data_IF_236094300409
#
_entry.id   IF_236094300409
#
_cell.length_a   1.000
_cell.length_b   1.000
_cell.length_c   1.000
_cell.angle_alpha   90.00
_cell.angle_beta   90.00
_cell.angle_gamma   90.00
#
_symmetry.space_group_name_H-M   'P 1'
#
loop_
_entity.id
_entity.type
_entity.pdbx_description
1 polymer ?
#
# COMPACT_ATOMS: atom_id res chain seq x y z
N UNK A 1 -4.53 -21.92 -1.68
CA UNK A 1 -3.88 -20.95 -2.07
C UNK A 1 -3.02 -20.51 -0.51
N UNK A 2 -1.73 -19.58 -0.45
CA UNK A 2 -1.25 -19.61 0.78
C UNK A 2 -1.96 -18.66 1.81
N UNK A 3 -2.91 -18.47 1.90
CA UNK A 3 -3.73 -17.63 2.94
C UNK A 3 -4.55 -18.99 3.23
N UNK A 4 -5.59 -19.85 2.28
CA UNK A 4 -6.02 -21.09 2.97
C UNK A 4 -4.97 -21.83 3.88
N UNK A 5 -3.99 -21.84 3.13
CA UNK A 5 -2.91 -23.31 3.49
C UNK A 5 -2.92 -22.43 5.10
N UNK A 6 -2.51 -20.99 5.19
CA UNK A 6 -2.04 -21.01 6.61
C UNK A 6 -2.85 -20.27 7.72
N UNK A 7 -4.17 -20.71 7.44
CA UNK A 7 -5.69 -20.13 7.93
C UNK A 7 -5.41 -20.24 9.72
N UNK A 8 -5.00 -21.74 9.52
CA UNK A 8 -4.74 -22.81 11.10
C UNK A 8 -3.99 -22.10 11.68
N UNK A 9 -3.06 -21.21 11.38
CA UNK A 9 -1.91 -20.02 12.60
C UNK A 9 -2.83 -18.68 12.51
N UNK A 10 -3.78 -18.47 12.15
CA UNK A 10 -4.71 -17.01 12.56
C UNK A 10 -5.50 -17.18 13.68
N UNK A 11 -5.60 -16.47 14.10
CA UNK A 11 -6.60 -16.62 15.67
C UNK A 11 -6.96 -14.82 15.55
N UNK A 12 -8.43 -14.47 16.35
CA UNK A 12 -9.11 -13.40 16.33
C UNK A 12 -9.28 -12.91 15.14
N UNK A 13 -9.12 -11.69 15.37
CA UNK A 13 -9.48 -10.20 14.13
C UNK A 13 -8.85 -10.73 12.70
N UNK A 14 -7.16 -11.35 13.08
CA UNK A 14 -6.35 -11.79 11.64
C UNK A 14 -7.60 -12.87 11.40
N UNK A 15 -7.85 -13.77 11.45
CA UNK A 15 -8.56 -14.75 10.86
C UNK A 15 -9.83 -14.76 10.48
N UNK A 16 -10.73 -13.79 11.13
CA UNK A 16 -11.79 -12.76 10.49
C UNK A 16 -11.65 -12.32 9.04
N UNK A 17 -10.98 -11.16 8.95
CA UNK A 17 -10.20 -10.76 7.88
C UNK A 17 -9.69 -11.51 6.78
N UNK A 18 -8.90 -12.46 7.02
CA UNK A 18 -8.45 -13.53 6.16
C UNK A 18 -9.91 -14.79 5.37
N UNK A 19 -10.68 -14.74 6.37
CA UNK A 19 -12.32 -15.73 5.45
C UNK A 19 -12.70 -14.38 4.74
N UNK A 20 -13.09 -13.07 5.15
CA UNK A 20 -13.84 -12.14 4.47
C UNK A 20 -12.61 -11.71 3.00
N UNK A 21 -11.62 -11.49 3.40
CA UNK A 21 -10.63 -12.04 1.59
C UNK A 21 -11.13 -13.15 1.15
N UNK A 22 -11.26 -13.88 1.33
CA UNK A 22 -10.87 -14.84 0.79
C UNK A 22 -12.32 -15.37 0.17
N UNK A 23 -13.61 -14.88 1.09
CA UNK A 23 -15.14 -14.61 0.12
C UNK A 23 -14.91 -13.33 -0.97
N UNK A 24 -13.92 -12.63 -0.52
CA UNK A 24 -14.07 -11.60 -1.59
C UNK A 24 -13.28 -11.71 -2.66
N UNK A 25 -12.18 -13.20 -3.00
CA UNK A 25 -11.56 -13.20 -4.00
C UNK A 25 -11.93 -12.67 -5.39
N UNK A 26 -13.02 -13.19 -5.52
CA UNK A 26 -13.83 -12.72 -7.00
C UNK A 26 -13.86 -11.19 -6.68
N UNK A 27 -14.33 -10.66 -6.06
CA UNK A 27 -14.26 -9.27 -6.46
C UNK A 27 -12.98 -8.36 -6.34
N UNK A 28 -11.84 -8.67 -6.20
CA UNK A 28 -10.70 -8.44 -5.93
C UNK A 28 -10.15 -8.72 -7.40
N UNK A 29 -10.35 -9.67 -7.80
CA UNK A 29 -10.11 -9.94 -9.30
C UNK A 29 -10.67 -9.37 -10.07
N UNK A 30 -11.65 -9.34 -10.00
CA UNK A 30 -12.42 -8.18 -11.08
C UNK A 30 -12.52 -6.61 -10.63
N UNK A 31 -11.84 -6.41 -9.56
CA UNK A 31 -11.26 -4.72 -9.55
C UNK A 31 -9.82 -5.01 -10.47
N UNK A 32 -9.09 -6.00 -10.21
CA UNK A 32 -7.55 -5.65 -11.34
C UNK A 32 -7.85 -5.78 -12.51
N UNK A 33 -9.24 -6.38 -12.92
CA UNK A 33 -9.51 -7.23 -14.46
C UNK A 33 -10.46 -5.68 -15.16
N UNK A 34 -11.26 -4.72 -14.28
CA UNK A 34 -12.35 -4.05 -14.68
C UNK A 34 -11.59 -2.80 -15.25
N UNK A 35 -10.34 -3.19 -15.56
CA UNK A 35 -9.90 -1.52 -15.94
C UNK A 35 -9.18 -1.66 -17.45
N UNK A 36 -9.48 -0.62 -18.29
CA UNK A 36 -9.47 -0.15 -19.90
C UNK A 36 -8.27 0.57 -19.91
N UNK A 37 -7.07 0.03 -20.01
CA UNK A 37 -5.77 0.48 -19.82
C UNK A 37 -5.80 1.16 -21.42
N UNK A 38 -6.15 1.39 -22.13
CA UNK A 38 -6.79 2.13 -23.07
C UNK A 38 -6.88 3.35 -22.90
N UNK A 39 -7.41 4.20 -21.61
CA UNK A 39 -7.93 5.28 -21.40
C UNK A 39 -7.01 5.93 -20.49
N UNK A 40 -5.78 5.49 -20.12
CA UNK A 40 -4.69 6.04 -19.58
C UNK A 40 -4.11 7.22 -20.24
N UNK A 41 -4.02 8.28 -19.64
CA UNK A 41 -3.32 9.85 -20.20
C UNK A 41 -2.27 10.16 -19.60
N UNK A 42 -1.54 9.07 -18.36
CA UNK A 42 -0.72 9.68 -17.55
C UNK A 42 0.42 9.08 -18.46
N UNK A 43 1.73 9.94 -18.10
CA UNK A 43 2.89 9.50 -18.51
C UNK A 43 3.56 8.49 -17.54
N UNK A 44 4.80 7.74 -18.11
CA UNK A 44 5.31 6.22 -17.46
C UNK A 44 6.82 6.75 -17.24
N UNK A 45 7.42 6.80 -16.75
CA UNK A 45 8.41 7.22 -15.74
C UNK A 45 9.42 5.95 -15.15
N UNK A 46 10.72 6.49 -15.26
CA UNK A 46 11.39 5.32 -14.55
C UNK A 46 11.50 5.77 -12.93
N UNK A 47 10.74 4.35 -12.71
CA UNK A 47 10.28 4.69 -11.01
C UNK A 47 11.97 4.07 -10.18
N UNK A 48 11.47 4.20 -8.79
CA UNK A 48 12.36 3.86 -7.69
C UNK A 48 11.96 1.90 -7.99
N UNK A 49 10.34 1.92 -7.56
CA UNK A 49 10.14 0.28 -7.78
C UNK A 49 9.74 -0.19 -6.89
N UNK A 50 10.34 0.13 -5.54
CA UNK A 50 10.18 -0.32 -4.14
C UNK A 50 10.43 0.67 -3.12
N UNK A 51 9.42 2.21 -3.39
CA UNK A 51 9.81 3.45 -2.40
C UNK A 51 8.84 3.14 -1.14
N UNK A 52 9.15 3.07 -0.38
CA UNK A 52 9.22 3.16 1.24
C UNK A 52 10.11 4.12 2.48
N UNK A 53 9.40 4.63 3.22
CA UNK A 53 9.90 4.69 4.39
C UNK A 53 11.52 4.26 4.46
N UNK A 54 11.34 3.00 4.20
CA UNK A 54 12.99 2.49 5.06
C UNK A 54 14.13 2.68 3.78
N UNK A 55 13.55 3.46 2.37
CA UNK A 55 14.43 3.35 1.66
C UNK A 55 14.85 5.53 1.62
N UNK A 56 14.46 5.87 2.71
CA UNK A 56 14.17 7.30 3.01
C UNK A 56 15.36 7.46 4.15
N UNK A 57 16.18 8.31 4.27
CA UNK A 57 17.14 8.71 5.24
C UNK A 57 16.68 10.07 5.50
N UNK A 58 17.16 10.90 6.36
CA UNK A 58 16.83 12.11 6.64
C UNK A 58 18.23 12.70 7.36
N UNK A 59 18.52 13.47 6.78
CA UNK A 59 19.65 14.46 7.58
C UNK A 59 20.04 16.11 7.36
N UNK A 60 20.08 16.83 8.04
CA UNK A 60 20.21 18.22 8.25
C UNK A 60 19.00 18.83 7.45
N UNK A 61 18.21 18.04 7.49
CA UNK A 61 16.63 18.75 6.72
C UNK A 61 16.33 18.35 5.56
N UNK A 62 17.33 17.27 5.20
CA UNK A 62 17.06 17.08 3.46
C UNK A 62 16.65 15.69 3.55
N UNK A 63 16.03 14.94 2.74
CA UNK A 63 15.81 13.60 2.41
C UNK A 63 16.51 12.90 1.30
N UNK A 64 17.07 11.77 1.40
CA UNK A 64 18.03 11.02 0.78
C UNK A 64 17.46 9.74 0.38
N UNK A 65 16.93 9.31 -0.68
CA UNK A 65 16.72 8.18 -1.15
C UNK A 65 17.91 7.21 -2.07
N UNK A 66 17.66 6.18 -1.65
CA UNK A 66 18.28 4.97 -1.16
C UNK A 66 17.67 3.75 -2.40
N UNK A 67 18.38 2.91 -2.83
CA UNK A 67 18.05 1.48 -3.08
C UNK A 67 17.10 1.38 -4.58
N UNK A 68 18.02 2.38 -5.43
CA UNK A 68 17.00 1.68 -6.97
C UNK A 68 16.98 0.77 -7.42
N UNK A 69 17.32 -0.26 -7.39
CA UNK A 69 16.97 -1.63 -7.72
C UNK A 69 15.86 -2.26 -7.92
N UNK A 70 14.72 -1.56 -7.52
CA UNK A 70 13.37 -1.70 -7.75
C UNK A 70 13.33 -3.21 -6.81
N UNK A 71 11.59 -3.80 -7.23
CA UNK A 71 11.41 -4.82 -6.01
C UNK A 71 12.12 -6.43 -6.96
N UNK A 72 12.78 -6.69 -5.34
CA UNK A 72 13.35 -7.97 -5.04
C UNK A 72 13.53 -8.85 -6.42
N UNK A 73 12.16 -8.92 -5.93
CA UNK A 73 11.38 -10.63 -7.17
C UNK A 73 10.87 -10.21 -8.52
N UNK A 74 11.75 -8.76 -8.70
CA UNK A 74 11.13 -8.91 -10.35
C UNK A 74 12.51 -9.01 -10.96
N UNK A 75 11.94 -9.71 -12.00
CA UNK A 75 13.15 -9.64 -13.36
C UNK A 75 13.93 -8.30 -13.40
N UNK A 76 15.35 -8.36 -13.43
CA UNK A 76 16.09 -7.46 -14.35
C UNK A 76 15.06 -6.53 -15.35
N UNK A 77 14.83 -7.23 -16.18
CA UNK A 77 14.04 -6.45 -17.35
C UNK A 77 12.31 -5.77 -16.86
N UNK A 78 11.78 -6.50 -15.97
CA UNK A 78 11.21 -5.39 -15.47
C UNK A 78 11.14 -4.32 -14.75
N UNK A 79 12.11 -4.23 -13.67
CA UNK A 79 12.46 -3.32 -12.94
C UNK A 79 13.02 -2.11 -13.94
N UNK A 80 13.61 -2.38 -14.74
CA UNK A 80 14.16 -1.17 -16.39
C UNK A 80 12.75 -0.67 -16.87
N UNK A 81 11.54 -1.15 -16.82
CA UNK A 81 9.90 -1.06 -17.70
C UNK A 81 9.24 0.51 -16.74
N UNK A 82 9.32 1.11 -17.58
CA UNK A 82 8.51 2.88 -17.07
C UNK A 82 7.09 2.35 -16.80
N UNK A 83 7.27 2.88 -15.38
CA UNK A 83 5.90 2.83 -14.91
C UNK A 83 5.06 4.16 -14.50
N UNK A 84 4.03 3.69 -14.33
CA UNK A 84 3.00 5.24 -13.65
C UNK A 84 3.67 5.49 -12.35
N UNK A 85 4.35 7.13 -12.23
CA UNK A 85 4.90 7.42 -11.03
C UNK A 85 4.04 7.31 -9.60
N UNK A 86 2.67 7.42 -9.84
CA UNK A 86 1.65 6.67 -8.42
C UNK A 86 2.18 5.30 -7.83
N UNK A 87 2.71 4.27 -8.78
CA UNK A 87 3.41 3.18 -8.09
C UNK A 87 4.07 3.16 -6.85
N UNK A 88 5.20 4.31 -7.01
CA UNK A 88 6.36 4.77 -5.62
C UNK A 88 5.23 5.40 -4.93
N UNK A 89 4.34 6.32 -5.13
CA UNK A 89 3.61 6.94 -3.96
C UNK A 89 2.52 5.57 -3.54
N UNK A 90 2.01 4.83 -4.38
CA UNK A 90 1.14 3.69 -3.44
C UNK A 90 2.20 2.53 -2.45
N UNK A 91 3.61 2.54 -2.43
CA UNK A 91 4.49 2.36 -2.02
C UNK A 91 4.22 3.05 -0.79
N UNK A 92 4.62 4.09 -1.14
CA UNK A 92 4.98 4.96 0.81
C UNK A 92 3.79 5.04 1.55
N UNK A 93 2.63 5.16 0.71
CA UNK A 93 1.11 5.02 1.38
C UNK A 93 0.92 3.46 2.21
N UNK A 94 1.42 2.22 1.56
CA UNK A 94 1.49 1.14 2.23
C UNK A 94 2.39 1.12 3.64
N UNK A 95 3.74 2.06 3.51
CA UNK A 95 4.44 2.54 4.42
C UNK A 95 4.06 2.92 5.76
N UNK A 96 3.64 4.22 5.11
CA UNK A 96 2.61 4.34 5.95
C UNK A 96 1.88 3.85 7.16
N UNK A 97 0.96 3.54 6.51
CA UNK A 97 -0.55 2.01 7.06
C UNK A 97 0.59 1.30 7.81
N UNK A 98 1.89 0.72 7.43
CA UNK A 98 2.40 -0.21 7.80
C UNK A 98 2.92 0.39 9.42
N UNK A 99 3.52 1.34 9.22
CA UNK A 99 3.98 1.81 10.40
C UNK A 99 3.08 2.37 11.18
N UNK A 100 2.03 2.87 10.95
CA UNK A 100 1.25 3.42 11.76
C UNK A 100 0.60 2.03 12.90
N UNK A 101 0.15 1.04 11.76
CA UNK A 101 -0.70 0.03 12.45
C UNK A 101 0.58 -1.30 13.40
N UNK A 102 1.98 -1.26 12.62
CA UNK A 102 2.67 -2.04 13.50
C UNK A 102 3.22 -1.54 14.76
N UNK A 103 2.88 -0.21 14.99
CA UNK A 103 3.05 0.71 16.08
C UNK A 103 1.53 0.28 17.06
N UNK A 104 0.66 0.07 16.65
CA UNK A 104 -0.51 0.35 17.07
C UNK A 104 -0.03 -1.51 17.94
N UNK A 105 -0.24 -2.00 16.95
CA UNK A 105 -0.10 -4.07 17.16
C UNK A 105 1.38 -4.40 17.96
N UNK A 106 1.99 -3.90 17.93
CA UNK A 106 3.24 -3.89 19.08
C UNK A 106 3.76 -3.03 20.06
N UNK A 107 2.55 -1.83 20.47
CA UNK A 107 2.81 -0.87 21.43
C UNK A 107 1.50 -0.69 21.83
N UNK A 108 0.16 -1.26 21.27
CA UNK A 108 -1.11 -0.70 21.93
C UNK A 108 -1.55 -0.80 23.35
N UNK A 109 -0.85 -1.70 24.18
CA UNK A 109 -1.23 -2.01 25.18
C UNK A 109 -0.56 -1.13 26.18
N UNK A 110 0.67 0.01 25.56
CA UNK A 110 0.99 0.88 26.63
C UNK A 110 0.15 1.70 26.78
N UNK A 111 -0.48 2.38 26.13
CA UNK A 111 -1.39 3.24 25.87
C UNK A 111 -2.49 2.91 26.30
N UNK A 112 -3.41 4.23 27.45
CA UNK A 112 -4.70 4.30 28.22
C UNK A 112 -5.55 4.32 27.42
N UNK A 113 -5.75 3.38 26.07
CA UNK A 113 -7.07 3.28 25.12
C UNK A 113 -7.14 2.38 24.52
N UNK A 114 -8.57 2.01 24.42
CA UNK A 114 -8.89 0.59 24.02
C UNK A 114 -8.16 0.33 22.39
N UNK A 115 -7.84 -0.62 22.12
CA UNK A 115 -7.70 -1.18 20.75
C UNK A 115 -8.27 -0.38 19.24
N UNK A 116 -9.43 -0.02 19.83
CA UNK A 116 -10.60 0.15 18.50
C UNK A 116 -10.23 1.79 18.62
N UNK A 117 -9.99 2.51 19.68
CA UNK A 117 -9.88 3.59 19.84
C UNK A 117 -8.20 4.33 19.05
N UNK A 118 -7.04 3.57 19.59
CA UNK A 118 -5.77 3.18 18.80
C UNK A 118 -6.30 3.09 17.52
N UNK A 119 -6.74 2.20 17.11
CA UNK A 119 -7.54 1.96 15.26
C UNK A 119 -8.01 3.16 14.27
N UNK A 120 -9.13 3.60 15.27
CA UNK A 120 -9.61 4.72 14.85
C UNK A 120 -8.76 6.23 14.61
N UNK A 121 -8.17 6.15 15.53
CA UNK A 121 -6.66 7.39 15.37
C UNK A 121 -5.45 6.88 14.71
N UNK A 122 -4.96 5.70 14.31
CA UNK A 122 -4.49 5.40 13.46
C UNK A 122 -4.83 5.45 11.86
N UNK A 123 -5.96 5.22 11.67
CA UNK A 123 -6.89 5.89 10.08
C UNK A 123 -7.13 7.37 9.94
N UNK A 124 -7.46 7.95 11.03
CA UNK A 124 -7.10 9.49 10.79
C UNK A 124 -5.94 9.82 10.41
N UNK A 125 -5.17 9.18 11.56
CA UNK A 125 -3.33 10.05 11.04
C UNK A 125 -3.10 9.68 9.71
N UNK A 126 -3.19 8.45 9.35
CA UNK A 126 -3.06 7.38 8.01
C UNK A 126 -3.09 8.85 7.21
N UNK A 127 -4.85 9.05 7.32
CA UNK A 127 -5.43 9.57 5.98
C UNK A 127 -5.22 11.05 5.91
N UNK A 128 -4.96 11.67 7.07
CA UNK A 128 -4.06 13.18 6.82
C UNK A 128 -2.24 13.10 6.27
N UNK A 129 -1.34 11.85 5.89
CA UNK A 129 -0.73 11.56 5.68
C UNK A 129 -0.67 11.37 4.49
N UNK A 130 -1.51 10.38 3.83
CA UNK A 130 -1.87 10.42 2.52
C UNK A 130 -2.78 11.59 1.53
N UNK A 131 -3.83 13.04 2.59
CA UNK A 131 -3.87 13.41 2.10
C UNK A 131 -2.82 14.59 1.94
N UNK A 132 -2.17 14.66 2.42
CA UNK A 132 -0.49 15.79 2.64
C UNK A 132 -0.27 15.45 1.99
N UNK A 133 0.43 14.40 1.79
CA UNK A 133 1.69 13.65 0.53
C UNK A 133 1.34 13.91 -1.02
N UNK A 134 -0.17 13.17 -0.90
CA UNK A 134 -1.06 13.68 -2.08
C UNK A 134 -0.99 14.62 -3.05
N UNK A 135 -1.24 15.65 -2.01
CA UNK A 135 -1.54 16.97 -2.25
C UNK A 135 -0.48 17.76 -3.15
N UNK A 136 0.74 17.56 -2.16
CA UNK A 136 1.95 18.08 -2.26
C UNK A 136 2.66 17.35 -3.29
N UNK A 137 2.17 16.04 -3.93
CA UNK A 137 3.05 15.50 -4.61
C UNK A 137 2.15 15.91 -6.31
N UNK A 138 1.21 16.22 -6.55
CA UNK A 138 0.47 16.41 -7.40
C UNK A 138 0.67 17.73 -8.00
N UNK A 139 0.74 18.69 -6.51
CA UNK A 139 1.21 20.38 -7.07
C UNK A 139 2.39 20.36 -7.69
N UNK A 140 3.58 19.60 -7.41
CA UNK A 140 4.97 19.85 -7.61
C UNK A 140 5.07 18.61 -9.31
N UNK A 141 4.58 17.91 -9.03
CA UNK A 141 4.46 16.85 -10.96
C UNK A 141 3.78 17.86 -11.96
N UNK A 142 2.65 18.71 -11.29
CA UNK A 142 2.19 19.26 -12.19
C UNK A 142 3.15 20.81 -12.68
N UNK A 143 3.52 21.29 -11.41
CA UNK A 143 4.57 22.72 -11.80
C UNK A 143 5.87 22.54 -12.59
N UNK A 144 5.78 20.90 -12.25
CA UNK A 144 6.82 20.10 -13.17
C UNK A 144 6.70 20.06 -14.99
N UNK A 145 5.26 20.19 -15.20
CA UNK A 145 5.15 19.52 -16.62
C UNK A 145 5.09 18.09 -16.83
N UNK A 146 5.05 17.12 -15.54
CA UNK A 146 4.63 16.18 -15.58
C UNK A 146 3.41 15.63 -15.83
N UNK A 147 2.32 14.79 -16.50
CA UNK A 147 0.95 14.26 -16.49
C UNK A 147 1.28 13.23 -16.00
N UNK A 148 0.36 13.33 -14.80
CA UNK A 148 0.13 11.85 -14.38
C UNK A 148 -1.26 11.63 -14.15
N UNK A 149 -1.77 12.03 -15.49
CA UNK A 149 -3.18 11.43 -15.42
C UNK A 149 -4.44 12.26 -14.77
N UNK A 150 -5.72 12.29 -14.71
CA UNK A 150 -6.76 12.78 -14.75
C UNK A 150 -6.83 13.00 -13.12
N UNK A 151 -8.14 13.29 -12.42
CA UNK A 151 -8.02 12.73 -11.07
C UNK A 151 -8.65 11.65 -10.90
N UNK A 152 -9.72 10.83 -11.69
CA UNK A 152 -9.92 9.73 -11.96
C UNK A 152 -8.96 8.33 -12.04
N UNK A 153 -8.21 8.54 -13.03
CA UNK A 153 -7.17 7.83 -13.73
C UNK A 153 -5.81 7.58 -12.02
N UNK A 154 -6.07 8.67 -11.46
CA UNK A 154 -4.95 8.89 -10.65
C UNK A 154 -5.49 8.23 -9.48
N UNK A 155 -6.96 8.32 -9.12
CA UNK A 155 -7.37 7.90 -7.69
C UNK A 155 -7.54 5.71 -8.43
N UNK A 156 -7.36 5.55 -9.56
CA UNK A 156 -7.44 4.43 -9.80
C UNK A 156 -6.32 3.61 -10.21
N UNK A 157 -5.10 4.37 -9.97
CA UNK A 157 -4.03 3.37 -10.50
C UNK A 157 -3.29 3.81 -8.72
N UNK A 158 -3.84 4.26 -8.34
CA UNK A 158 -2.95 4.29 -6.59
C UNK A 158 -4.31 3.38 -5.75
N UNK A 159 -5.42 3.00 -6.34
CA UNK A 159 -6.10 1.86 -5.24
C UNK A 159 -5.89 0.39 -6.31
N UNK A 160 -5.25 0.72 -7.42
CA UNK A 160 -4.57 -0.87 -7.79
C UNK A 160 -3.49 -0.55 -7.39
N UNK A 161 -2.64 0.36 -7.23
CA UNK A 161 -1.12 -0.43 -7.02
C UNK A 161 -0.88 -0.48 -5.42
N UNK A 162 -1.83 -0.01 -4.70
CA UNK A 162 -1.82 0.08 -3.11
C UNK A 162 -2.08 -1.80 -2.81
N UNK A 163 -3.31 -1.98 -3.51
CA UNK A 163 -4.02 -3.23 -3.59
C UNK A 163 -3.07 -4.71 -4.05
N UNK A 164 -2.40 -4.24 -5.07
CA UNK A 164 -1.28 -5.12 -5.13
C UNK A 164 -0.08 -5.38 -4.64
N UNK A 165 0.41 -4.08 -4.11
CA UNK A 165 1.46 -4.14 -2.86
C UNK A 165 0.75 -5.22 -2.04
N UNK A 166 -0.59 -4.56 -0.89
CA UNK A 166 -1.16 -5.43 0.21
C UNK A 166 -1.62 -7.14 -0.21
N UNK A 167 -1.58 -6.98 -1.51
CA UNK A 167 -1.97 -8.62 -1.68
C UNK A 167 -0.22 -9.52 -1.78
N UNK A 168 0.93 -8.70 -2.18
CA UNK A 168 2.11 -9.10 -1.80
C UNK A 168 2.69 -9.10 -0.56
N UNK A 169 2.23 -8.23 -0.06
CA UNK A 169 2.45 -8.37 1.81
C UNK A 169 1.88 -9.15 2.25
N UNK A 170 0.33 -9.31 2.12
CA UNK A 170 0.21 -10.47 2.97
C UNK A 170 0.70 -11.88 2.37
N UNK A 171 1.08 -11.90 1.36
CA UNK A 171 1.84 -13.51 0.56
C UNK A 171 3.17 -13.60 1.97
N UNK A 172 3.89 -12.56 1.91
CA UNK A 172 5.00 -12.44 2.41
C UNK A 172 4.61 -12.51 3.81
N UNK A 173 3.92 -11.71 4.51
CA UNK A 173 3.29 -12.07 5.87
C UNK A 173 2.95 -13.42 6.64
N UNK A 174 2.08 -14.07 5.53
CA UNK A 174 1.52 -15.11 5.58
C UNK A 174 2.97 -16.52 6.15
N UNK A 175 3.80 -15.76 5.18
CA UNK A 175 5.11 -17.27 5.12
C UNK A 175 5.98 -16.95 6.18
N UNK A 176 6.16 -15.79 6.87
CA UNK A 176 7.14 -15.15 7.41
C UNK A 176 7.02 -14.80 8.67
N UNK A 177 5.73 -14.11 8.87
CA UNK A 177 4.80 -13.60 10.23
C UNK A 177 3.43 -13.97 10.40
N UNK A 178 2.98 -14.98 10.24
CA UNK A 178 1.67 -14.86 9.94
C UNK A 178 0.83 -14.11 11.16
N UNK A 179 1.20 -13.56 12.24
CA UNK A 179 0.49 -12.78 13.18
C UNK A 179 0.59 -11.33 12.73
N UNK A 180 1.56 -10.82 11.95
CA UNK A 180 1.27 -9.55 11.38
C UNK A 180 0.51 -9.17 10.14
N UNK A 181 -0.17 -10.73 9.55
CA UNK A 181 -0.98 -10.66 8.25
C UNK A 181 -2.59 -9.50 8.43
N UNK A 182 -2.79 -8.81 10.04
CA UNK A 182 -3.80 -8.15 10.14
C UNK A 182 -2.77 -7.29 9.30
N UNK A 183 -1.95 -6.85 9.51
CA UNK A 183 -1.76 -4.84 8.50
C UNK A 183 -2.03 -5.15 6.68
N UNK A 184 -1.64 -6.31 6.41
CA UNK A 184 -2.38 -6.39 4.99
C UNK A 184 -3.18 -6.28 5.07
N UNK A 185 -4.31 -7.22 5.55
CA UNK A 185 -5.59 -7.60 5.17
C UNK A 185 -6.34 -6.41 5.68
N UNK A 186 -6.32 -5.56 6.93
CA UNK A 186 -6.73 -4.39 7.12
C UNK A 186 -6.77 -3.63 5.86
N UNK A 187 -5.87 -3.24 5.13
CA UNK A 187 -4.98 -2.47 3.97
C UNK A 187 -5.92 -2.93 3.06
N UNK A 188 -6.13 -4.05 2.75
CA UNK A 188 -7.15 -4.55 1.39
C UNK A 188 -8.48 -4.62 2.20
N UNK A 189 -9.02 -4.80 2.99
CA UNK A 189 -10.73 -4.84 3.41
C UNK A 189 -10.98 -2.92 3.01
N UNK A 190 -10.07 -2.10 3.67
CA UNK A 190 -10.30 -0.76 3.52
C UNK A 190 -10.23 -0.37 1.97
N UNK A 191 -9.37 -0.56 1.36
CA UNK A 191 -9.98 -0.46 -0.57
C UNK A 191 -10.82 -0.66 -0.76
N UNK A 192 -11.32 -2.10 -0.54
CA UNK A 192 -12.52 -3.36 -0.82
C UNK A 192 -13.80 -2.33 -0.27
N UNK A 193 -14.04 -1.66 0.73
CA UNK A 193 -15.16 -1.22 1.59
C UNK A 193 -15.41 0.14 1.01
N UNK A 194 -14.52 0.75 0.55
CA UNK A 194 -14.48 2.09 0.57
C UNK A 194 -15.13 2.13 -1.36
N UNK A 195 -16.47 2.36 -1.13
CA UNK A 195 -17.13 2.65 -2.62
C UNK A 195 -16.91 3.53 -3.96
#
# INVERSE_FOLDING_TARGET
NTVENNLHKLEGITLDLAKQFLERKNDIRKRFVKFDWTKLKGERLRVHGDYHLGQVLVQEGDFYLLDFEGEPESTIRDRKVKQPPLKDVAGMFRSFHYGIYATIFNKGEKYPYSQEDLYMAGEILYRYFIGVFLHTYVKLIQENNINIGYSQERIFILKYCMLEKAVYELGYEMNSRPLWAVIPLEGIMGIINEN
#
